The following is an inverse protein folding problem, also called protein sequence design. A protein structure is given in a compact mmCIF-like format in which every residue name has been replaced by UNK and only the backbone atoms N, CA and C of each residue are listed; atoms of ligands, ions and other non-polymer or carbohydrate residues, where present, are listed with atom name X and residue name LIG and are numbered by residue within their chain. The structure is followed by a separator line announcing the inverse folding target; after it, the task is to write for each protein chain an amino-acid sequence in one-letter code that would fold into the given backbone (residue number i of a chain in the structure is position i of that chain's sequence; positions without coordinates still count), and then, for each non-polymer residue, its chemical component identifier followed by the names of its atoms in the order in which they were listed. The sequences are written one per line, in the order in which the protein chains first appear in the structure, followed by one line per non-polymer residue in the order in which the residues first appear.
data_IF_809953247388
#
_entry.id   IF_809953247388
#
_cell.length_a   1.000
_cell.length_b   1.000
_cell.length_c   1.000
_cell.angle_alpha   90.00
_cell.angle_beta   90.00
_cell.angle_gamma   90.00
#
_symmetry.space_group_name_H-M   'P 1'
#
loop_
_entity.id
_entity.type
_entity.pdbx_description
1 polymer ?
#
# COMPACT_ATOMS: atom_id res chain seq x y z
N UNK A 1 -27.29 7.17 -2.43
CA UNK A 1 -26.62 6.22 -2.11
C UNK A 1 -25.34 5.69 -2.57
N UNK A 2 -24.65 5.75 -1.47
CA UNK A 2 -23.32 5.51 -1.28
C UNK A 2 -22.62 4.35 -2.25
N UNK A 3 -21.90 4.70 -3.03
CA UNK A 3 -21.76 3.40 -4.54
C UNK A 3 -19.90 3.29 -3.81
N UNK A 4 -19.23 3.54 -2.66
CA UNK A 4 -18.26 3.39 -2.29
C UNK A 4 -17.68 1.75 -2.96
N UNK A 5 -15.87 2.04 -3.28
CA UNK A 5 -16.23 0.39 -3.16
C UNK A 5 -14.93 0.11 -1.79
N UNK A 6 -14.99 -1.58 -1.80
CA UNK A 6 -14.45 -1.80 -0.58
C UNK A 6 -12.45 -2.56 -1.18
N UNK A 7 -12.56 -1.98 0.29
CA UNK A 7 -10.79 -2.46 -0.29
C UNK A 7 -10.09 -3.29 0.56
N UNK A 8 -9.81 -4.26 -0.16
CA UNK A 8 -8.88 -5.64 0.58
C UNK A 8 -7.31 -5.34 0.58
N UNK A 9 -6.66 -5.61 1.24
CA UNK A 9 -5.34 -5.36 1.41
C UNK A 9 -5.04 -7.11 1.49
N UNK A 10 -4.29 -7.63 0.17
CA UNK A 10 -3.30 -8.86 0.45
C UNK A 10 -2.33 -8.91 1.78
N UNK A 11 -2.99 -10.10 2.47
CA UNK A 11 -1.93 -10.05 3.82
C UNK A 11 -0.43 -10.38 3.07
N UNK A 12 0.00 -10.67 2.13
CA UNK A 12 1.59 -10.33 1.95
C UNK A 12 1.85 -9.03 2.22
N UNK A 13 0.96 -8.03 1.79
CA UNK A 13 1.45 -6.38 1.87
C UNK A 13 2.14 -6.35 3.26
N UNK A 14 1.01 -7.03 4.10
CA UNK A 14 1.14 -6.45 5.70
C UNK A 14 2.53 -7.25 6.04
N UNK A 15 2.80 -8.69 5.79
CA UNK A 15 4.17 -9.24 5.65
C UNK A 15 5.33 -8.64 5.07
N UNK A 16 4.76 -8.20 3.73
CA UNK A 16 6.54 -6.97 3.96
C UNK A 16 6.76 -5.70 4.59
N UNK A 17 5.62 -5.42 5.32
CA UNK A 17 5.75 -4.19 6.24
C UNK A 17 6.18 -4.47 7.38
N UNK A 18 5.57 -6.01 7.86
CA UNK A 18 6.46 -6.50 8.77
C UNK A 18 7.90 -6.52 9.26
N UNK A 19 8.25 -7.47 7.49
CA UNK A 19 9.84 -7.60 7.38
C UNK A 19 10.40 -6.48 7.79
N UNK A 20 9.86 -5.26 7.09
CA UNK A 20 11.27 -3.94 6.84
C UNK A 20 11.13 -3.44 8.30
N UNK A 21 9.92 -4.12 9.36
CA UNK A 21 9.46 -2.88 10.82
C UNK A 21 10.60 -3.90 11.49
N UNK A 22 10.74 -5.03 12.01
CA UNK A 22 11.46 -5.98 12.20
C UNK A 22 13.01 -6.14 12.21
N UNK A 23 13.42 -6.19 10.57
CA UNK A 23 14.56 -5.58 10.38
C UNK A 23 15.45 -4.34 10.74
N UNK A 24 14.27 -3.26 10.64
CA UNK A 24 14.31 -1.87 11.54
C UNK A 24 14.81 -2.18 12.66
N UNK A 25 13.50 -2.66 13.70
CA UNK A 25 14.31 -2.58 15.52
C UNK A 25 15.13 -3.76 15.33
N UNK A 26 15.99 -4.56 14.83
CA UNK A 26 17.34 -5.40 14.77
C UNK A 26 18.09 -4.32 15.02
N UNK A 27 18.11 -3.45 13.64
CA UNK A 27 19.34 -2.92 13.16
C UNK A 27 19.18 -1.25 13.99
N UNK A 28 18.53 -1.08 14.54
CA UNK A 28 18.32 0.91 15.08
C UNK A 28 17.74 0.60 16.38
N UNK A 29 16.72 -0.53 16.60
CA UNK A 29 16.04 -0.80 17.72
C UNK A 29 14.76 0.52 17.46
N UNK A 30 14.13 0.22 16.42
CA UNK A 30 13.24 1.49 16.22
C UNK A 30 11.85 0.70 15.77
N UNK A 31 11.15 1.24 16.12
CA UNK A 31 9.71 0.21 16.17
C UNK A 31 8.95 1.19 15.14
N UNK A 32 9.19 2.53 14.84
CA UNK A 32 8.29 3.32 14.29
C UNK A 32 7.61 3.22 13.14
N UNK A 33 9.08 3.09 12.14
CA UNK A 33 8.84 2.52 11.06
C UNK A 33 7.71 1.84 10.60
N UNK A 34 7.28 1.02 11.44
CA UNK A 34 5.46 -0.04 10.96
C UNK A 34 4.78 0.72 11.54
N UNK A 35 5.04 1.17 12.21
CA UNK A 35 3.51 1.91 12.66
C UNK A 35 3.47 3.47 11.39
N UNK A 36 4.64 3.83 11.19
CA UNK A 36 4.80 4.79 9.78
C UNK A 36 3.87 4.71 8.48
N UNK A 37 4.39 2.79 8.39
CA UNK A 37 4.05 2.52 7.00
C UNK A 37 2.64 2.00 7.05
N UNK A 38 2.14 1.60 8.34
CA UNK A 38 0.68 0.87 8.85
C UNK A 38 -0.50 2.44 8.27
N UNK A 39 0.05 3.26 9.16
CA UNK A 39 -0.65 4.46 8.71
C UNK A 39 -0.62 5.24 7.51
N UNK A 40 0.60 4.82 6.51
CA UNK A 40 0.28 5.56 5.24
C UNK A 40 -0.32 4.66 4.15
N UNK A 41 -0.20 3.71 4.74
CA UNK A 41 -1.14 2.69 3.73
C UNK A 41 -2.56 2.48 3.79
N UNK A 42 -2.88 2.94 5.32
CA UNK A 42 -4.17 2.84 5.80
C UNK A 42 -4.52 4.68 5.11
N UNK A 43 -4.29 5.67 5.19
CA UNK A 43 -4.31 6.73 4.86
C UNK A 43 -5.01 6.88 3.44
N UNK A 44 -3.91 5.58 1.87
CA UNK A 44 -3.84 5.47 0.64
C UNK A 44 -5.26 4.52 0.88
N UNK A 45 -5.40 3.99 1.34
CA UNK A 45 -6.61 3.05 1.74
C UNK A 45 -7.97 3.94 1.47
N UNK A 46 -8.21 4.90 2.01
CA UNK A 46 -9.14 6.05 2.25
C UNK A 46 -9.33 6.54 0.37
N UNK A 47 -7.80 7.24 0.22
CA UNK A 47 -8.07 8.07 -0.72
C UNK A 47 -8.16 7.15 -2.36
N UNK A 48 -7.82 5.64 -2.16
CA UNK A 48 -8.67 5.10 -3.69
C UNK A 48 -9.96 4.73 -3.02
N UNK A 49 -10.59 4.48 -1.72
CA UNK A 49 -11.63 4.28 -2.00
C UNK A 49 -12.53 5.20 -1.95
N UNK A 50 -12.06 6.43 -1.91
CA UNK A 50 -12.70 7.53 -2.80
C UNK A 50 -12.79 7.89 -4.13
N UNK A 51 -11.43 7.39 -4.63
CA UNK A 51 -11.53 7.51 -6.04
C UNK A 51 -10.52 6.37 -6.78
N UNK A 52 -11.15 5.47 -6.94
CA UNK A 52 -10.56 3.93 -7.71
C UNK A 52 -9.11 3.93 -8.31
N UNK A 53 -9.69 5.35 -9.55
CA UNK A 53 -8.74 5.53 -10.66
C UNK A 53 -7.50 6.24 -10.50
N UNK A 54 -7.44 6.54 -9.31
CA UNK A 54 -6.55 7.56 -8.67
C UNK A 54 -4.85 6.88 -9.36
N UNK A 55 -4.12 7.23 -9.84
CA UNK A 55 -2.63 7.00 -9.99
C UNK A 55 -2.63 6.57 -11.58
N UNK A 56 -1.95 5.98 -11.51
CA UNK A 56 -1.27 5.89 -13.06
C UNK A 56 -1.84 4.29 -13.45
N UNK A 57 -2.59 4.38 -14.89
CA UNK A 57 -3.25 3.18 -15.23
C UNK A 57 -1.86 2.55 -15.33
N UNK A 58 -1.79 0.82 -15.37
CA UNK A 58 -0.44 -0.07 -15.85
C UNK A 58 -1.19 -1.10 -16.48
N UNK A 59 -2.54 -1.42 -16.56
CA UNK A 59 -3.45 -2.37 -17.36
C UNK A 59 -4.29 -2.44 -16.94
N UNK A 60 -5.50 -2.83 -17.68
CA UNK A 60 -6.94 -2.94 -17.50
C UNK A 60 -7.35 -2.92 -15.98
N UNK A 61 -7.83 -2.16 -15.60
CA UNK A 61 -8.15 -1.96 -14.45
C UNK A 61 -7.21 -2.41 -13.47
N UNK A 62 -5.95 -2.21 -13.56
CA UNK A 62 -5.00 -2.17 -12.92
C UNK A 62 -4.20 -0.78 -12.77
N UNK A 63 -4.01 0.05 -11.50
CA UNK A 63 -3.08 1.00 -11.34
C UNK A 63 -2.06 0.66 -9.88
N UNK A 64 -1.14 2.00 -10.60
CA UNK A 64 -0.09 2.20 -9.24
C UNK A 64 -0.09 3.60 -8.69
N UNK A 65 -0.02 3.31 -7.82
CA UNK A 65 0.13 4.66 -6.70
C UNK A 65 1.01 4.97 -5.95
N UNK A 66 1.72 6.17 -6.49
CA UNK A 66 3.21 6.37 -5.50
C UNK A 66 2.31 7.20 -4.07
N UNK A 67 3.21 6.55 -3.06
CA UNK A 67 3.07 7.31 -2.34
C UNK A 67 3.76 8.26 -1.81
N UNK A 68 3.39 9.39 -1.45
CA UNK A 68 4.27 10.67 -1.38
C UNK A 68 5.17 10.80 -0.53
N UNK A 69 4.99 10.69 0.60
CA UNK A 69 6.27 10.59 2.06
C UNK A 69 7.32 9.32 1.73
N UNK A 70 6.96 8.30 1.75
CA UNK A 70 8.12 7.15 1.23
C UNK A 70 8.36 6.76 -0.21
N UNK A 71 7.58 7.17 -0.95
CA UNK A 71 8.13 6.92 -2.14
C UNK A 71 7.97 5.48 -2.64
N UNK A 72 7.34 4.78 -1.89
CA UNK A 72 6.72 3.12 -2.12
C UNK A 72 5.60 3.42 -2.86
N UNK A 73 5.56 2.02 -3.42
CA UNK A 73 4.57 2.11 -5.08
C UNK A 73 3.34 1.07 -4.68
N UNK A 74 2.36 1.47 -4.19
CA UNK A 74 1.38 0.30 -4.21
C UNK A 74 0.12 0.32 -5.58
N UNK A 75 0.02 -1.46 -5.44
CA UNK A 75 -0.79 -1.50 -6.75
C UNK A 75 -2.08 -2.28 -6.81
N UNK A 76 -2.99 -1.52 -7.07
CA UNK A 76 -3.94 -1.91 -6.89
C UNK A 76 -5.04 -2.41 -7.96
N UNK A 77 -5.81 -3.63 -8.48
CA UNK A 77 -7.18 -3.74 -8.80
C UNK A 77 -8.30 -3.58 -8.82
N UNK A 78 -8.90 -2.99 -9.87
CA UNK A 78 -10.40 -2.98 -9.74
C UNK A 78 -11.40 -3.79 -10.10
N UNK A 79 -11.97 -4.93 -9.22
CA UNK A 79 -12.98 -5.99 -9.41
C UNK A 79 -14.31 -5.23 -10.32
N UNK A 80 -14.44 -5.02 -10.61
CA UNK A 80 -16.12 -4.36 -10.91
C UNK A 80 -17.28 -4.91 -10.25
N UNK A 81 -17.68 -6.11 -10.99
CA UNK A 81 -18.62 -6.48 -10.19
C UNK A 81 -19.09 -6.19 -9.11
N UNK A 82 -17.86 -6.84 -8.30
CA UNK A 82 -17.91 -6.83 -6.69
C UNK A 82 -18.05 -5.80 -6.22
N UNK A 83 -17.56 -4.87 -6.65
CA UNK A 83 -16.83 -3.17 -6.46
C UNK A 83 -16.22 -3.43 -5.55
N UNK A 84 -14.74 -4.51 -5.63
CA UNK A 84 -13.75 -4.13 -4.69
C UNK A 84 -12.85 -3.71 -5.25
N UNK A 85 -11.55 -3.41 -4.32
CA UNK A 85 -10.42 -2.81 -4.87
C UNK A 85 -9.25 -3.89 -4.35
N UNK A 86 -8.78 -4.45 -5.06
CA UNK A 86 -7.49 -5.37 -4.09
C UNK A 86 -5.94 -4.52 -4.23
N UNK A 87 -5.73 -4.32 -2.66
CA UNK A 87 -3.93 -3.87 -3.12
C UNK A 87 -3.42 -5.29 -3.30
N UNK A 88 -2.81 -5.66 -4.46
CA UNK A 88 -2.14 -6.40 -4.50
C UNK A 88 -0.35 -6.62 -4.35
N UNK A 89 -0.16 -5.86 -4.52
CA UNK A 89 1.62 -5.78 -4.42
C UNK A 89 2.18 -4.24 -3.93
N UNK A 90 2.80 -4.41 -2.96
CA UNK A 90 3.39 -3.27 -2.54
C UNK A 90 5.07 -3.44 -2.57
N UNK A 91 5.63 -1.93 -3.32
CA UNK A 91 7.19 -2.26 -3.24
C UNK A 91 7.48 -0.97 -2.39
N UNK A 92 8.54 -1.36 -1.54
CA UNK A 92 8.94 -0.23 -0.71
C UNK A 92 9.74 0.52 -1.60
N UNK A 93 10.49 1.30 -0.89
CA UNK A 93 10.96 2.58 -1.72
C UNK A 93 12.43 1.71 -2.18
N UNK A 94 12.68 1.75 -3.06
CA UNK A 94 14.04 0.49 -3.11
C UNK A 94 15.49 0.96 -2.80
N UNK A 95 15.64 2.09 -2.55
CA UNK A 95 17.11 2.40 -2.38
C UNK A 95 16.89 2.63 -1.10
N UNK A 96 16.42 2.14 -0.23
CA UNK A 96 16.20 2.04 0.76
C UNK A 96 17.35 1.33 1.71
N UNK A 97 18.73 1.70 2.06
CA UNK A 97 19.34 0.96 2.62
C UNK A 97 19.13 0.53 4.27
N UNK A 98 17.76 1.49 4.46
CA UNK A 98 17.66 1.77 6.10
C UNK A 98 16.87 0.42 5.83
N UNK A 99 15.88 0.13 4.63
CA UNK A 99 14.83 -1.49 5.46
C UNK A 99 15.61 -2.72 4.96
N UNK A 100 16.97 -2.50 4.15
CA UNK A 100 17.41 -3.79 4.12
C UNK A 100 18.93 -4.04 4.52
#
# INVERSE_FOLDING_TARGET
MELNFDVEIEPYIIEIIDNIDYYNYIRFRNFSIGIFLTKELRKVKGIVEANPHIGKKVQTNKYKYVMSSTKAVLYSEIIENSRNIIFYDYKPFKQNKYLY
#
